data_IF_861647025669
#
_entry.id   IF_861647025669
#
_cell.length_a   1.000
_cell.length_b   1.000
_cell.length_c   1.000
_cell.angle_alpha   90.00
_cell.angle_beta   90.00
_cell.angle_gamma   90.00
#
_symmetry.space_group_name_H-M   'P 1'
#
loop_
_entity.id
_entity.type
_entity.pdbx_description
1 polymer ?
#
# COMPACT_ATOMS: atom_id res chain seq x y z
N UNK A 1 32.72 1.33 24.91
CA UNK A 1 32.54 -0.18 24.86
C UNK A 1 31.22 -0.66 25.05
N UNK A 2 29.51 -0.88 24.67
CA UNK A 2 29.51 -1.00 23.19
C UNK A 2 28.43 0.03 22.89
N UNK A 3 28.31 0.25 21.77
CA UNK A 3 27.11 1.64 21.16
C UNK A 3 25.90 0.41 20.76
N UNK A 4 25.08 0.94 20.99
CA UNK A 4 23.30 0.49 20.45
C UNK A 4 23.59 0.80 19.61
N UNK A 5 23.81 -0.22 18.77
CA UNK A 5 23.44 -0.47 16.98
C UNK A 5 22.13 -0.51 16.88
N UNK A 6 21.87 1.07 16.55
CA UNK A 6 20.52 0.86 15.72
C UNK A 6 19.73 0.02 14.65
N UNK A 7 18.73 -0.78 15.17
CA UNK A 7 18.32 -2.16 13.78
C UNK A 7 18.81 -1.18 12.71
N UNK A 8 19.02 -1.01 11.63
CA UNK A 8 19.56 -0.93 10.54
C UNK A 8 17.97 -1.36 9.47
N UNK A 9 17.25 0.03 9.75
CA UNK A 9 16.12 0.49 8.37
C UNK A 9 17.02 -0.22 6.90
N UNK A 10 17.04 -1.46 6.32
CA UNK A 10 17.74 -1.46 5.28
C UNK A 10 16.21 -2.22 4.64
N UNK A 11 15.89 -1.85 3.58
CA UNK A 11 16.23 -1.21 2.01
C UNK A 11 15.73 -0.52 1.15
N UNK A 12 15.64 0.74 1.09
CA UNK A 12 15.88 0.96 -0.23
C UNK A 12 16.89 1.18 -1.64
N UNK A 13 17.03 -0.40 -1.47
CA UNK A 13 18.27 -0.74 -2.21
C UNK A 13 17.49 -2.27 -2.91
N UNK A 14 17.03 -1.53 -4.47
CA UNK A 14 16.38 -2.57 -5.25
C UNK A 14 17.64 -3.79 -5.60
N UNK A 15 17.28 -5.04 -5.90
CA UNK A 15 16.04 -5.00 -6.52
C UNK A 15 15.15 -6.54 -6.39
N UNK A 16 13.99 -6.67 -5.60
CA UNK A 16 13.04 -7.90 -6.08
C UNK A 16 12.08 -6.70 -6.30
N UNK A 17 11.69 -6.68 -7.65
CA UNK A 17 10.76 -5.87 -8.37
C UNK A 17 10.08 -4.54 -7.34
N UNK A 18 10.58 -3.37 -7.84
CA UNK A 18 9.77 -1.95 -7.23
C UNK A 18 8.53 -2.32 -7.45
N UNK A 19 7.89 -1.75 -6.10
CA UNK A 19 6.13 -1.74 -6.70
C UNK A 19 5.53 -0.65 -7.17
N UNK A 20 5.09 -1.06 -8.81
CA UNK A 20 4.51 0.43 -9.46
C UNK A 20 2.97 0.55 -9.39
N UNK A 21 2.43 1.94 -8.93
CA UNK A 21 1.04 1.96 -8.57
C UNK A 21 0.65 2.76 -10.02
N UNK A 22 -0.13 2.36 -10.47
CA UNK A 22 -0.99 3.27 -11.50
C UNK A 22 -1.50 4.47 -11.23
N UNK A 23 -1.01 5.31 -11.20
CA UNK A 23 -1.01 6.75 -10.72
C UNK A 23 -2.23 7.32 -11.63
N UNK A 24 -3.37 7.94 -11.28
CA UNK A 24 -4.49 8.60 -11.92
C UNK A 24 -4.41 10.07 -12.39
N UNK A 25 -3.67 10.48 -11.83
CA UNK A 25 -3.30 11.99 -11.91
C UNK A 25 -2.67 12.00 -13.05
N UNK A 26 -1.25 11.51 -13.04
CA UNK A 26 -0.30 11.62 -14.51
C UNK A 26 -0.49 10.44 -15.59
N UNK A 27 -1.91 9.75 -15.16
CA UNK A 27 -2.11 8.12 -16.18
C UNK A 27 -1.28 7.43 -16.27
N UNK A 28 -0.04 6.98 -15.65
CA UNK A 28 1.21 6.26 -15.86
C UNK A 28 1.58 5.26 -14.72
N UNK A 29 1.96 4.43 -14.93
CA UNK A 29 2.99 4.17 -13.54
C UNK A 29 4.25 4.27 -12.97
N UNK A 30 3.74 4.43 -12.03
CA UNK A 30 4.87 4.99 -11.34
C UNK A 30 5.38 4.08 -9.96
N UNK A 31 6.70 4.27 -9.34
CA UNK A 31 7.22 4.09 -8.39
C UNK A 31 6.53 3.91 -7.26
N UNK A 32 6.44 3.42 -6.55
CA UNK A 32 5.25 3.36 -5.33
C UNK A 32 6.30 3.41 -4.22
N UNK A 33 6.32 5.26 -3.81
CA UNK A 33 6.84 5.86 -2.06
C UNK A 33 5.71 6.31 -1.12
N UNK A 34 6.38 5.62 -0.19
CA UNK A 34 5.47 6.27 1.36
C UNK A 34 6.22 7.80 1.55
N UNK A 35 4.72 8.23 2.41
CA UNK A 35 5.51 9.91 2.67
C UNK A 35 6.50 9.23 4.13
N UNK A 36 5.94 8.77 4.58
CA UNK A 36 6.90 8.27 6.45
C UNK A 36 7.44 6.91 5.90
N UNK A 37 8.55 6.67 5.69
CA UNK A 37 9.18 5.39 5.76
C UNK A 37 8.54 3.67 6.54
N UNK A 38 8.21 3.01 5.14
CA UNK A 38 7.47 2.15 5.52
C UNK A 38 5.85 1.75 6.30
N UNK A 39 5.74 2.83 6.18
CA UNK A 39 4.00 3.54 6.31
C UNK A 39 3.58 4.34 5.50
N UNK A 40 2.14 3.19 4.87
CA UNK A 40 1.07 3.53 3.95
C UNK A 40 0.05 4.09 4.54
N UNK A 41 -0.50 4.83 4.13
CA UNK A 41 -1.74 5.68 3.97
C UNK A 41 -2.23 5.51 2.99
N UNK A 42 -3.30 4.86 3.00
CA UNK A 42 -4.52 4.34 2.20
C UNK A 42 -6.13 4.95 2.49
N UNK A 43 -6.75 5.60 1.56
CA UNK A 43 -7.94 5.99 1.94
C UNK A 43 -9.02 5.12 0.42
N UNK A 44 -10.09 4.59 0.71
CA UNK A 44 -10.72 4.06 -0.19
C UNK A 44 -12.13 4.51 0.10
N UNK A 45 -12.60 4.91 -0.30
CA UNK A 45 -14.03 5.05 -0.67
C UNK A 45 -15.09 4.27 -0.62
N UNK A 46 -15.61 4.46 1.31
CA UNK A 46 -17.23 3.27 1.79
C UNK A 46 -18.07 3.64 0.86
N UNK A 47 -19.36 2.56 0.87
CA UNK A 47 -20.46 2.53 0.35
C UNK A 47 -21.37 3.55 0.69
N UNK A 48 -22.38 4.36 -0.02
CA UNK A 48 -23.51 4.83 0.78
C UNK A 48 -24.63 3.84 1.47
N UNK A 49 -24.87 4.02 2.60
CA UNK A 49 -25.69 3.00 3.19
C UNK A 49 -27.26 3.13 2.83
N UNK A 50 -27.59 2.96 2.21
CA UNK A 50 -29.31 3.51 1.91
C UNK A 50 -29.65 1.76 1.22
N UNK A 51 -28.97 1.22 0.51
CA UNK A 51 -29.84 -0.01 0.09
C UNK A 51 -28.41 -0.92 0.05
N UNK A 52 -28.75 -2.78 -0.01
CA UNK A 52 -27.98 -3.56 -0.06
C UNK A 52 -26.92 -3.63 -1.01
N UNK A 53 -25.84 -4.01 -0.38
CA UNK A 53 -24.52 -4.11 -1.09
C UNK A 53 -24.79 -5.05 -2.65
N UNK A 54 -24.35 -4.22 -3.86
CA UNK A 54 -24.08 -5.33 -5.35
C UNK A 54 -22.98 -5.74 -5.28
N UNK A 55 -22.83 -6.42 -6.49
CA UNK A 55 -21.50 -7.01 -6.84
C UNK A 55 -20.34 -5.94 -7.05
N UNK A 56 -20.90 -4.58 -7.18
CA UNK A 56 -19.69 -3.53 -7.95
C UNK A 56 -19.03 -3.77 -6.63
N UNK A 57 -19.79 -3.10 -5.32
CA UNK A 57 -19.16 -2.87 -4.19
C UNK A 57 -17.95 -4.01 -4.02
N UNK A 58 -18.58 -5.23 -3.77
CA UNK A 58 -18.10 -6.16 -3.43
C UNK A 58 -16.43 -6.48 -4.08
N UNK A 59 -16.35 -6.39 -5.24
CA UNK A 59 -15.58 -6.39 -6.58
C UNK A 59 -14.17 -5.09 -5.82
N UNK A 60 -15.03 -4.29 -5.75
CA UNK A 60 -13.59 -2.80 -4.95
C UNK A 60 -13.66 -2.96 -4.19
N UNK A 61 -14.03 -3.52 -2.95
CA UNK A 61 -13.83 -3.60 -1.69
C UNK A 61 -12.67 -5.07 -1.41
N UNK A 62 -12.83 -5.84 -2.96
CA UNK A 62 -11.85 -7.12 -2.47
C UNK A 62 -10.87 -6.62 -3.12
N UNK A 63 -10.67 -5.69 -4.61
CA UNK A 63 -9.66 -5.28 -4.93
C UNK A 63 -8.80 -4.82 -4.42
N UNK A 64 -9.21 -3.47 -3.39
CA UNK A 64 -8.41 -2.57 -2.42
C UNK A 64 -8.08 -3.78 -1.15
N UNK A 65 -8.30 -4.78 -0.42
CA UNK A 65 -8.19 -5.66 0.60
C UNK A 65 -6.91 -6.70 0.14
N UNK A 66 -6.91 -7.12 -1.12
CA UNK A 66 -5.79 -7.66 -1.83
C UNK A 66 -4.92 -6.50 -1.67
N UNK A 67 -4.59 -5.45 -1.94
CA UNK A 67 -3.70 -4.51 -2.22
C UNK A 67 -3.22 -4.29 -0.52
N UNK A 68 -3.92 -3.76 0.38
CA UNK A 68 -3.17 -3.86 1.89
C UNK A 68 -2.69 -4.97 1.63
N UNK A 69 -3.46 -6.19 2.01
CA UNK A 69 -2.75 -7.67 2.24
C UNK A 69 -1.64 -7.58 1.88
N UNK A 70 -1.42 -7.41 0.35
CA UNK A 70 -0.40 -7.41 -0.06
C UNK A 70 1.18 -6.42 -0.16
N UNK A 71 0.75 -5.37 0.49
CA UNK A 71 1.49 -4.14 1.47
C UNK A 71 1.78 -5.01 2.40
N UNK A 72 1.07 -5.40 3.42
CA UNK A 72 1.56 -5.94 4.50
C UNK A 72 2.44 -6.55 4.56
N UNK A 73 1.73 -7.75 3.43
CA UNK A 73 3.09 -9.09 3.70
C UNK A 73 4.22 -8.77 2.73
N UNK A 74 4.40 -7.65 2.18
CA UNK A 74 5.69 -6.82 1.95
C UNK A 74 6.64 -6.19 3.06
N UNK A 75 6.18 -5.64 3.98
CA UNK A 75 6.47 -5.85 5.48
C UNK A 75 5.98 -4.30 5.67
N UNK A 76 5.55 -3.48 4.75
CA UNK A 76 4.50 -2.16 4.86
C UNK A 76 3.43 -2.54 6.46
N UNK A 77 3.64 -1.09 7.16
CA UNK A 77 2.64 -1.06 8.03
C UNK A 77 1.92 -0.14 7.26
N UNK A 78 0.49 -0.84 6.97
CA UNK A 78 -0.91 0.00 6.22
C UNK A 78 -1.93 0.61 7.02
#
# INVERSE_FOLDING_TARGET
>A
MTVASAASHQGADAPAASIQIYNTQSRRKEPFETIEPGVVRMYVCGVTPYDSAHIGHGMSMTSFDVIRRYLEHRGYRV
#
